data_IF_187131615735
#
_entry.id   IF_187131615735
#
_cell.length_a   1.000
_cell.length_b   1.000
_cell.length_c   1.000
_cell.angle_alpha   90.00
_cell.angle_beta   90.00
_cell.angle_gamma   90.00
#
_symmetry.space_group_name_H-M   'P 1'
#
loop_
_entity.id
_entity.type
_entity.pdbx_description
1 polymer ?
#
# COMPACT_ATOMS: atom_id res chain seq x y z
N UNK A 1 -8.30 5.42 15.35
CA UNK A 1 -9.48 5.19 14.89
C UNK A 1 -10.00 5.50 13.48
N UNK A 2 -9.46 6.67 13.03
CA UNK A 2 -9.87 7.59 11.75
C UNK A 2 -8.52 6.82 10.87
N UNK A 3 -7.20 6.28 11.04
CA UNK A 3 -6.37 5.66 10.20
C UNK A 3 -6.70 4.38 10.08
N UNK A 4 -7.37 4.13 10.48
CA UNK A 4 -7.65 1.99 10.26
C UNK A 4 -8.67 1.69 9.88
N UNK A 5 -9.88 2.38 9.25
CA UNK A 5 -10.98 2.56 8.26
C UNK A 5 -11.12 3.50 6.96
N UNK A 6 -11.56 3.06 6.03
CA UNK A 6 -11.61 3.73 4.77
C UNK A 6 -12.86 4.40 4.95
N UNK A 7 -13.26 5.84 4.85
CA UNK A 7 -14.58 6.60 4.80
C UNK A 7 -16.01 5.77 3.81
N UNK A 8 -16.25 5.43 4.47
CA UNK A 8 -17.62 5.09 3.61
C UNK A 8 -19.10 6.23 4.10
N UNK A 9 -20.22 5.81 2.89
CA UNK A 9 -21.45 5.79 3.73
C UNK A 9 -22.27 4.92 3.47
N UNK A 10 -23.07 4.57 4.53
CA UNK A 10 -23.53 3.48 5.08
C UNK A 10 -25.64 3.52 5.26
N UNK A 11 -25.93 2.45 4.73
CA UNK A 11 -26.78 2.49 4.74
C UNK A 11 -27.37 1.58 5.57
N UNK A 12 -28.24 2.05 6.80
CA UNK A 12 -28.08 0.90 8.08
C UNK A 12 -29.55 0.51 8.08
N UNK A 13 -30.20 -0.12 8.68
CA UNK A 13 -31.58 0.10 9.61
C UNK A 13 -31.85 1.12 9.73
N UNK A 14 -32.90 1.65 9.35
CA UNK A 14 -33.40 2.96 10.05
C UNK A 14 -33.55 3.32 11.98
N UNK A 15 -33.79 2.66 12.50
CA UNK A 15 -33.40 2.26 14.03
C UNK A 15 -32.36 2.15 14.46
N UNK A 16 -31.28 2.98 14.85
CA UNK A 16 -30.56 2.72 15.79
C UNK A 16 -29.50 1.53 16.31
N UNK A 17 -31.21 1.37 17.41
CA UNK A 17 -31.09 -0.08 17.85
C UNK A 17 -30.96 -0.94 17.46
N UNK A 18 -31.35 -1.48 16.36
CA UNK A 18 -31.36 -2.78 15.23
C UNK A 18 -30.17 -2.99 14.61
N UNK A 19 -29.62 -1.86 14.49
CA UNK A 19 -27.94 -2.16 14.35
C UNK A 19 -27.28 -3.17 14.84
N UNK A 20 -26.35 -4.04 14.82
CA UNK A 20 -25.67 -5.07 15.41
C UNK A 20 -24.34 -5.30 14.38
N UNK A 21 -23.42 -4.69 14.92
CA UNK A 21 -22.27 -5.08 14.27
C UNK A 21 -20.90 -5.16 15.42
N UNK A 22 -19.96 -6.63 15.01
CA UNK A 22 -19.27 -7.07 15.83
C UNK A 22 -18.05 -6.73 14.61
N UNK A 23 -17.05 -6.47 15.26
CA UNK A 23 -15.84 -5.83 14.05
C UNK A 23 -14.60 -6.40 14.91
N UNK A 24 -13.55 -6.74 14.61
CA UNK A 24 -12.41 -6.66 15.23
C UNK A 24 -11.44 -6.61 13.73
N UNK A 25 -9.81 -5.83 14.76
CA UNK A 25 -9.21 -5.06 13.27
C UNK A 25 -7.58 -5.41 14.08
N UNK A 26 -6.98 -6.41 13.46
CA UNK A 26 -5.85 -6.93 13.88
C UNK A 26 -4.59 -6.51 12.56
N UNK A 27 -3.33 -5.77 12.97
CA UNK A 27 -2.57 -5.88 11.94
C UNK A 27 -1.32 -6.80 11.86
N UNK A 28 -1.25 -7.21 10.75
CA UNK A 28 -0.41 -7.98 10.00
C UNK A 28 0.81 -7.20 9.30
N UNK A 29 1.62 -6.89 10.13
CA UNK A 29 2.66 -6.11 9.57
C UNK A 29 1.89 -4.56 8.73
N UNK A 30 2.09 -4.83 7.20
CA UNK A 30 1.54 -3.36 6.09
C UNK A 30 0.26 -4.10 6.14
N UNK A 31 -0.32 -5.58 6.26
CA UNK A 31 -1.53 -5.77 5.76
C UNK A 31 -2.47 -5.68 6.90
N UNK A 32 -4.02 -5.23 6.95
CA UNK A 32 -4.56 -5.62 8.50
C UNK A 32 -5.48 -6.27 8.22
N UNK A 33 -6.22 -6.92 9.07
CA UNK A 33 -7.24 -8.09 8.81
C UNK A 33 -8.60 -7.63 9.79
N UNK A 34 -9.72 -7.69 9.14
CA UNK A 34 -11.11 -6.76 9.70
C UNK A 34 -11.81 -8.41 9.71
N UNK A 35 -12.36 -8.41 10.77
CA UNK A 35 -13.56 -9.36 10.86
C UNK A 35 -14.94 -8.63 11.02
N UNK A 36 -15.40 -8.89 10.39
CA UNK A 36 -17.29 -8.52 10.57
C UNK A 36 -18.02 -9.02 10.59
N UNK A 37 -18.64 -8.78 11.65
CA UNK A 37 -20.00 -9.76 11.40
C UNK A 37 -21.32 -8.63 11.84
N UNK A 38 -22.25 -8.13 10.63
CA UNK A 38 -23.00 -7.25 10.85
C UNK A 38 -24.52 -7.84 10.51
N UNK A 39 -25.61 -7.19 10.79
CA UNK A 39 -26.69 -7.07 10.00
C UNK A 39 -27.08 -6.70 8.84
N UNK A 40 -27.91 -6.60 8.00
CA UNK A 40 -28.11 -6.13 6.63
C UNK A 40 -27.46 -4.84 6.88
N UNK A 41 -26.44 -4.66 5.40
CA UNK A 41 -26.03 -3.05 5.73
C UNK A 41 -25.61 -2.64 3.67
N UNK A 42 -26.02 -2.25 3.53
CA UNK A 42 -25.52 -1.18 2.35
C UNK A 42 -24.28 -0.57 2.37
N UNK A 43 -22.97 -0.69 1.81
CA UNK A 43 -22.19 0.16 1.88
C UNK A 43 -21.41 0.96 0.67
N UNK A 44 -21.47 1.74 0.17
CA UNK A 44 -21.28 3.22 -0.58
C UNK A 44 -20.37 3.85 -0.56
N UNK A 45 -19.12 3.55 -1.25
CA UNK A 45 -17.37 4.41 -1.47
C UNK A 45 -18.30 5.35 -2.73
N UNK A 46 -18.44 6.58 -2.51
CA UNK A 46 -18.71 7.63 -3.78
C UNK A 46 -17.60 8.35 -4.09
N UNK A 47 -17.84 8.85 -5.38
CA UNK A 47 -16.21 9.55 -6.13
C UNK A 47 -16.13 10.30 -5.10
N UNK A 48 -16.73 10.92 -4.16
CA UNK A 48 -16.54 12.40 -3.20
C UNK A 48 -15.14 11.42 -2.75
N UNK A 49 -15.46 10.52 -1.58
CA UNK A 49 -15.09 9.45 -0.57
C UNK A 49 -13.58 8.94 -1.64
N UNK A 50 -13.77 8.63 -3.14
CA UNK A 50 -12.67 7.89 -3.43
C UNK A 50 -11.20 8.78 -4.10
N UNK A 51 -11.85 9.90 -3.84
CA UNK A 51 -10.48 10.97 -4.18
C UNK A 51 -10.25 12.00 -2.76
N UNK A 52 -10.67 11.15 -1.85
CA UNK A 52 -10.35 12.21 -0.64
C UNK A 52 -9.06 11.18 0.21
N UNK A 53 -8.90 10.43 0.05
CA UNK A 53 -7.61 9.16 0.53
C UNK A 53 -6.41 9.56 -0.06
N UNK A 54 -5.15 9.74 1.67
CA UNK A 54 -3.86 10.05 1.56
C UNK A 54 -3.15 8.48 1.03
N UNK A 55 -4.17 7.68 1.56
CA UNK A 55 -3.12 6.35 1.11
C UNK A 55 -4.32 5.47 0.38
N UNK A 56 -4.66 5.00 -0.61
CA UNK A 56 -5.56 4.15 -1.33
C UNK A 56 -4.41 2.80 -1.09
N UNK A 57 -5.65 2.22 -1.12
CA UNK A 57 -5.58 0.79 -0.39
C UNK A 57 -6.74 -0.61 -1.63
N UNK A 58 -6.23 -1.49 -1.73
CA UNK A 58 -7.17 -2.59 -1.80
C UNK A 58 -7.84 -3.42 -0.94
N UNK A 59 -8.98 -4.07 -1.14
CA UNK A 59 -9.34 -4.68 -0.33
C UNK A 59 -9.70 -6.11 -0.95
N UNK A 60 -9.04 -6.96 0.09
CA UNK A 60 -9.74 -8.29 -0.42
C UNK A 60 -11.03 -8.71 0.49
N UNK A 61 -11.86 -9.54 0.03
CA UNK A 61 -12.77 -9.54 1.05
C UNK A 61 -13.12 -11.22 1.07
N UNK A 62 -12.84 -11.73 1.97
CA UNK A 62 -13.14 -13.31 2.03
C UNK A 62 -14.67 -13.86 3.02
N UNK A 63 -15.31 -14.35 2.10
CA UNK A 63 -16.11 -14.87 2.50
C UNK A 63 -16.28 -15.76 3.81
N UNK A 64 -17.13 -15.70 4.75
CA UNK A 64 -17.00 -16.99 6.04
C UNK A 64 -18.21 -17.62 5.84
N UNK A 65 -19.44 -17.10 5.67
CA UNK A 65 -21.17 -17.32 5.57
C UNK A 65 -21.74 -16.85 5.44
N UNK A 66 -22.83 -17.29 4.79
CA UNK A 66 -23.84 -16.28 4.04
C UNK A 66 -23.54 -15.69 2.82
N UNK A 67 -23.75 -14.68 2.31
CA UNK A 67 -23.74 -14.25 0.60
C UNK A 67 -23.09 -12.53 0.90
N UNK A 68 -22.31 -12.17 0.06
CA UNK A 68 -22.46 -10.56 -0.03
C UNK A 68 -22.55 -10.62 -1.49
N UNK A 69 -22.12 -9.19 -1.69
CA UNK A 69 -21.45 -8.58 -3.08
C UNK A 69 -20.87 -7.16 -3.25
N UNK A 70 -19.85 -7.60 -4.29
CA UNK A 70 -19.26 -6.23 -4.54
C UNK A 70 -19.51 -5.58 -6.02
N UNK A 71 -19.51 -4.54 -5.98
CA UNK A 71 -19.72 -3.57 -7.03
C UNK A 71 -18.85 -2.91 -7.10
N UNK A 72 -18.09 -2.95 -8.37
CA UNK A 72 -17.22 -1.63 -8.99
C UNK A 72 -17.18 -1.71 -10.40
N UNK A 73 -16.60 -0.95 -10.88
CA UNK A 73 -16.30 -0.65 -12.49
C UNK A 73 -17.81 -1.48 -13.36
N UNK A 74 -18.82 -1.54 -12.92
CA UNK A 74 -19.80 -1.44 -13.84
C UNK A 74 -19.97 -3.66 -13.48
N UNK A 75 -19.13 -3.98 -13.21
CA UNK A 75 -18.83 -5.67 -12.42
C UNK A 75 -19.65 -5.58 -11.54
N UNK A 76 -20.25 -6.80 -11.21
CA UNK A 76 -20.37 -7.66 -9.73
C UNK A 76 -20.24 -8.82 -9.10
N UNK A 77 -19.47 -8.81 -8.29
CA UNK A 77 -19.23 -10.36 -7.66
C UNK A 77 -19.85 -10.69 -6.72
N UNK A 78 -21.06 -11.93 -6.47
CA UNK A 78 -21.24 -12.76 -5.63
C UNK A 78 -20.54 -13.60 -4.72
N UNK A 79 -20.13 -13.16 -3.17
CA UNK A 79 -19.41 -13.94 -2.80
C UNK A 79 -20.23 -15.31 -2.10
N UNK A 80 -19.83 -16.48 -1.60
CA UNK A 80 -20.31 -17.38 -1.78
C UNK A 80 -19.00 -17.66 -0.64
N UNK A 81 -19.78 -18.92 0.56
CA UNK A 81 -18.23 -19.36 1.79
C UNK A 81 -16.95 -19.66 1.38
N UNK A 82 -15.94 -18.99 1.30
CA UNK A 82 -14.84 -19.70 0.38
C UNK A 82 -14.29 -18.70 -0.55
N UNK A 83 -14.89 -18.06 -1.38
CA UNK A 83 -14.87 -16.97 -2.17
C UNK A 83 -14.25 -16.04 -1.68
N UNK A 84 -13.33 -15.12 -2.55
CA UNK A 84 -13.18 -13.98 -2.60
C UNK A 84 -13.12 -12.92 -3.76
N UNK A 85 -13.55 -11.20 -3.63
CA UNK A 85 -13.39 -10.41 -4.33
C UNK A 85 -12.19 -9.09 -3.94
N UNK A 86 -11.93 -8.70 -5.03
CA UNK A 86 -11.08 -7.57 -4.32
C UNK A 86 -11.86 -6.00 -4.81
N UNK A 87 -11.23 -5.40 -4.75
CA UNK A 87 -11.85 -3.47 -4.84
C UNK A 87 -11.07 -2.68 -4.01
N UNK A 88 -10.76 -1.34 -5.43
CA UNK A 88 -10.19 -0.32 -5.62
C UNK A 88 -10.57 0.83 -4.64
N UNK A 89 -10.35 1.18 -3.46
CA UNK A 89 -10.14 2.78 -3.17
C UNK A 89 -10.46 3.81 -3.42
N UNK A 90 -9.36 4.09 -4.84
CA UNK A 90 -9.41 4.70 -5.51
C UNK A 90 -10.71 5.09 -6.87
N UNK A 91 -11.64 3.96 -7.04
CA UNK A 91 -12.95 4.74 -7.42
C UNK A 91 -14.20 3.82 -6.72
N UNK A 92 -15.19 4.32 -7.10
CA UNK A 92 -16.18 4.23 -6.37
C UNK A 92 -16.59 2.72 -6.17
N UNK A 93 -17.03 2.08 -5.02
CA UNK A 93 -17.41 0.93 -5.09
C UNK A 93 -18.92 1.00 -4.36
N UNK A 94 -19.76 -0.26 -4.21
CA UNK A 94 -21.04 -0.72 -3.30
C UNK A 94 -20.64 -2.19 -2.95
N UNK A 95 -20.95 -2.41 -1.56
CA UNK A 95 -21.33 -3.69 -1.23
C UNK A 95 -22.46 -4.02 -0.58
N UNK A 96 -22.72 -4.76 -1.09
CA UNK A 96 -24.34 -5.12 -0.04
C UNK A 96 -24.44 -6.46 0.65
N UNK A 97 -24.86 -6.40 1.88
CA UNK A 97 -24.73 -7.47 2.82
C UNK A 97 -26.30 -7.66 2.88
N UNK A 98 -26.97 -7.99 2.02
CA UNK A 98 -28.31 -8.11 1.65
C UNK A 98 -29.07 -8.88 3.64
N UNK A 99 -28.54 -10.35 3.95
CA UNK A 99 -29.12 -10.86 4.98
C UNK A 99 -27.97 -10.92 5.85
N UNK A 100 -27.15 -9.47 6.02
CA UNK A 100 -26.10 -9.42 7.02
C UNK A 100 -24.99 -10.14 6.16
N UNK A 101 -23.45 -9.69 7.11
CA UNK A 101 -22.09 -9.96 6.55
C UNK A 101 -21.20 -10.63 7.64
N UNK A 102 -21.03 -11.83 7.39
CA UNK A 102 -20.07 -12.63 8.08
C UNK A 102 -18.53 -13.02 6.98
N UNK A 103 -17.56 -12.02 7.54
CA UNK A 103 -16.59 -11.72 6.02
C UNK A 103 -15.31 -11.16 7.16
N UNK A 104 -14.07 -11.64 6.34
CA UNK A 104 -13.09 -11.23 6.45
C UNK A 104 -12.44 -9.91 5.04
N UNK A 105 -11.91 -8.90 5.86
CA UNK A 105 -11.48 -8.18 4.89
C UNK A 105 -10.16 -7.57 5.25
N UNK A 106 -9.23 -8.23 3.93
CA UNK A 106 -7.51 -8.12 3.62
C UNK A 106 -7.71 -6.24 3.52
N UNK A 107 -7.27 -5.62 4.45
CA UNK A 107 -6.84 -3.88 3.67
C UNK A 107 -5.77 -4.08 3.43
N UNK A 108 -4.85 -3.44 2.35
CA UNK A 108 -3.76 -3.72 1.63
C UNK A 108 -3.27 -2.36 0.92
N UNK A 109 -2.14 -1.74 1.48
CA UNK A 109 -1.99 -0.09 0.60
C UNK A 109 -1.88 -0.49 -0.84
N UNK A 110 -2.01 -0.05 -1.47
CA UNK A 110 -1.91 -0.25 -2.95
C UNK A 110 -0.63 -0.08 -3.21
N UNK A 111 0.67 0.82 -2.80
CA UNK A 111 1.97 0.90 -3.26
C UNK A 111 2.53 -0.74 -2.79
N UNK A 112 2.07 -1.61 -1.56
CA UNK A 112 2.49 -2.88 -1.38
C UNK A 112 1.76 -3.53 -2.40
N UNK A 113 0.79 -3.78 -2.63
CA UNK A 113 0.50 -4.53 -3.97
C UNK A 113 1.57 -4.46 -4.68
N UNK A 114 1.61 -3.17 -5.61
CA UNK A 114 3.11 -3.39 -6.77
C UNK A 114 2.99 -4.12 -7.90
N UNK A 115 1.75 -3.91 -8.04
CA UNK A 115 1.19 -4.66 -9.60
C UNK A 115 0.72 -3.77 -10.43
N UNK A 116 0.53 -3.20 -11.63
CA UNK A 116 0.66 -2.89 -12.56
C UNK A 116 -0.90 -2.16 -12.50
N UNK A 117 -1.40 -0.91 -12.37
CA UNK A 117 -2.90 -0.82 -12.77
C UNK A 117 -3.61 -1.28 -12.94
N UNK A 118 -3.70 -2.24 -14.74
CA UNK A 118 -4.43 -2.76 -15.50
C UNK A 118 -4.79 -3.93 -14.84
N UNK A 119 -3.53 -4.74 -13.99
CA UNK A 119 -3.56 -6.15 -13.35
C UNK A 119 -4.72 -6.02 -12.32
N UNK A 120 -4.58 -5.07 -11.67
CA UNK A 120 -5.54 -4.48 -10.15
C UNK A 120 -6.79 -4.41 -11.36
N UNK A 121 -6.93 -3.66 -11.75
CA UNK A 121 -8.48 -3.67 -12.43
C UNK A 121 -9.38 -4.42 -13.03
N UNK A 122 -8.35 -5.49 -13.57
CA UNK A 122 -9.02 -6.62 -14.40
C UNK A 122 -9.28 -7.64 -13.52
N UNK A 123 -9.11 -7.69 -12.25
CA UNK A 123 -9.04 -7.95 -11.00
C UNK A 123 -10.51 -7.94 -9.66
N UNK A 124 -10.65 -6.64 -10.11
CA UNK A 124 -11.53 -6.11 -9.13
C UNK A 124 -13.43 -6.77 -9.57
N UNK A 125 -13.95 -6.68 -8.34
CA UNK A 125 -15.74 -6.92 -8.47
C UNK A 125 -15.22 -8.50 -9.20
N UNK A 126 -14.45 -9.68 -9.10
CA UNK A 126 -14.54 -10.42 -9.74
C UNK A 126 -14.99 -11.52 -8.89
N UNK A 127 -15.46 -12.89 -8.86
CA UNK A 127 -14.94 -13.89 -8.10
C UNK A 127 -14.26 -14.75 -8.39
N UNK A 128 -13.18 -14.65 -7.23
CA UNK A 128 -11.99 -15.46 -7.20
C UNK A 128 -11.96 -16.38 -6.26
N UNK A 129 -11.67 -17.86 -5.85
CA UNK A 129 -12.05 -18.99 -4.92
C UNK A 129 -11.69 -20.29 -5.34
N UNK A 130 -12.27 -21.52 -4.58
CA UNK A 130 -12.02 -22.90 -4.53
C UNK A 130 -11.39 -23.31 -6.13
N UNK A 131 -12.63 -23.07 -7.24
CA UNK A 131 -12.40 -23.57 -8.48
C UNK A 131 -10.79 -23.18 -9.65
N UNK A 132 -10.34 -22.17 -8.82
CA UNK A 132 -9.04 -21.24 -9.35
C UNK A 132 -7.74 -21.91 -8.80
N UNK A 133 -6.61 -22.59 -9.38
CA UNK A 133 -5.25 -23.37 -8.38
C UNK A 133 -4.89 -22.34 -7.31
N UNK A 134 -4.85 -21.12 -7.99
CA UNK A 134 -4.23 -20.26 -7.47
C UNK A 134 -5.06 -19.62 -6.07
N UNK A 135 -6.05 -19.17 -6.70
CA UNK A 135 -7.43 -18.77 -5.52
C UNK A 135 -7.71 -19.45 -4.36
N UNK A 136 -7.89 -20.89 -4.89
CA UNK A 136 -8.11 -22.16 -3.71
C UNK A 136 -6.73 -21.75 -2.77
N UNK A 137 -5.60 -21.76 -3.01
CA UNK A 137 -4.79 -21.92 -2.12
C UNK A 137 -4.41 -20.60 -1.25
N UNK A 138 -5.00 -19.72 -1.74
CA UNK A 138 -5.30 -17.68 -1.22
C UNK A 138 -6.30 -18.08 -0.03
N UNK A 139 -7.60 -18.72 -0.93
CA UNK A 139 -8.27 -18.88 0.14
C UNK A 139 -7.75 -19.52 1.51
N UNK A 140 -7.60 -20.79 1.71
CA UNK A 140 -7.00 -21.59 2.45
C UNK A 140 -6.04 -20.44 3.70
N UNK A 141 -4.95 -20.31 3.08
CA UNK A 141 -4.41 -19.84 3.63
C UNK A 141 -4.77 -18.59 4.36
N UNK A 142 -5.73 -17.15 3.61
CA UNK A 142 -6.34 -16.12 4.14
C UNK A 142 -7.39 -16.73 5.07
N UNK A 143 -7.96 -17.12 5.06
CA UNK A 143 -9.16 -17.93 5.64
C UNK A 143 -8.07 -18.47 7.36
N UNK A 144 -6.75 -19.48 7.79
CA UNK A 144 -6.69 -19.58 8.31
C UNK A 144 -5.89 -18.43 9.05
N UNK A 145 -5.15 -17.55 8.34
CA UNK A 145 -4.73 -16.27 9.05
C UNK A 145 -5.60 -15.18 9.65
N UNK A 146 -6.43 -15.06 8.95
CA UNK A 146 -7.80 -14.75 9.90
C UNK A 146 -8.25 -15.56 11.15
N UNK A 147 -8.65 -16.37 11.02
CA UNK A 147 -8.69 -17.28 12.60
C UNK A 147 -7.63 -17.07 13.14
N UNK A 148 -6.53 -17.30 13.19
CA UNK A 148 -5.57 -17.31 14.10
C UNK A 148 -4.99 -15.81 14.03
N UNK A 149 -5.30 -15.23 13.70
CA UNK A 149 -4.81 -13.48 13.87
C UNK A 149 -4.56 -12.95 15.07
N UNK A 150 -5.35 -13.23 15.84
CA UNK A 150 -5.35 -13.28 17.35
C UNK A 150 -4.08 -13.50 18.84
N UNK A 151 -3.89 -14.97 17.99
CA UNK A 151 -2.63 -15.17 18.29
C UNK A 151 -1.26 -15.52 17.98
N UNK A 152 -1.24 -14.29 16.74
CA UNK A 152 0.05 -14.32 16.45
C UNK A 152 0.61 -12.93 17.27
N UNK A 153 1.75 -13.38 17.59
CA UNK A 153 2.76 -12.44 18.37
C UNK A 153 3.19 -11.49 17.43
N UNK A 154 4.12 -10.25 17.81
CA UNK A 154 4.60 -9.01 16.28
C UNK A 154 5.22 -9.60 15.46
N UNK A 155 5.89 -10.92 15.97
CA UNK A 155 7.05 -11.43 14.70
C UNK A 155 6.55 -12.12 13.94
N UNK A 156 5.53 -13.15 14.66
CA UNK A 156 4.87 -14.03 13.29
C UNK A 156 4.07 -13.31 12.78
N UNK A 157 3.40 -11.93 13.22
CA UNK A 157 2.35 -10.80 12.54
C UNK A 157 3.55 -10.32 11.15
N UNK A 158 4.53 -10.14 11.47
CA UNK A 158 5.46 -9.22 10.51
C UNK A 158 6.39 -10.42 9.61
N UNK A 159 6.84 -12.07 9.89
CA UNK A 159 6.69 -13.00 9.21
C UNK A 159 5.76 -13.25 8.04
N UNK A 160 4.25 -13.33 8.36
CA UNK A 160 3.22 -13.29 7.71
C UNK A 160 2.60 -12.28 7.01
N UNK A 161 3.26 -11.21 6.93
CA UNK A 161 2.43 -9.61 5.73
C UNK A 161 3.38 -10.19 4.68
N UNK A 162 4.36 -10.43 4.18
CA UNK A 162 5.01 -10.30 2.90
C UNK A 162 4.95 -12.00 2.53
N UNK A 163 4.75 -13.13 2.56
CA UNK A 163 3.97 -14.25 1.88
C UNK A 163 2.28 -13.66 1.76
N UNK A 164 1.54 -13.17 2.92
CA UNK A 164 0.66 -12.81 2.45
C UNK A 164 0.21 -12.09 1.38
N UNK A 165 0.93 -10.86 1.02
CA UNK A 165 1.33 -9.86 0.07
C UNK A 165 1.40 -10.74 -1.72
N UNK A 166 2.11 -11.56 -1.92
CA UNK A 166 2.74 -12.42 -2.65
C UNK A 166 1.88 -13.23 -2.87
N UNK A 167 1.04 -13.60 -2.04
CA UNK A 167 0.20 -14.56 -2.54
C UNK A 167 -1.62 -13.81 -2.88
N UNK A 168 -1.59 -12.75 -2.72
CA UNK A 168 -2.27 -11.80 -3.16
C UNK A 168 -1.86 -11.54 -4.40
N UNK A 169 -0.56 -10.91 -4.79
CA UNK A 169 -0.47 -10.68 -5.69
C UNK A 169 -0.54 -11.82 -6.82
N UNK A 170 -0.39 -13.16 -6.73
CA UNK A 170 -0.06 -14.02 -7.19
C UNK A 170 -1.77 -14.66 -8.08
N UNK A 171 -2.48 -14.46 -7.27
CA UNK A 171 -4.21 -14.40 -7.36
C UNK A 171 -4.24 -13.15 -8.29
N UNK A 172 -3.88 -12.20 -7.84
CA UNK A 172 -4.85 -11.23 -9.19
C UNK A 172 -4.07 -11.05 -10.38
N UNK A 173 -3.30 -11.29 -10.51
CA UNK A 173 -2.13 -11.88 -11.71
C UNK A 173 -2.80 -12.95 -12.89
N UNK A 174 -2.90 -14.02 -11.46
CA UNK A 174 -3.22 -15.65 -12.51
C UNK A 174 -4.86 -15.37 -12.97
N UNK A 175 -5.51 -14.18 -12.59
CA UNK A 175 -7.22 -13.70 -13.06
C UNK A 175 -6.58 -12.51 -14.62
N UNK A 176 -5.86 -12.40 -14.47
CA UNK A 176 -5.02 -11.50 -15.83
C UNK A 176 -5.63 -12.16 -16.67
N UNK A 177 -6.22 -11.51 -17.87
CA UNK A 177 -6.00 -11.99 -19.10
C UNK A 177 -4.99 -11.83 -20.21
N UNK A 178 -4.23 -11.49 -19.46
CA UNK A 178 -2.60 -11.43 -20.07
C UNK A 178 -1.26 -11.92 -19.40
N UNK A 179 -1.23 -13.43 -19.08
CA UNK A 179 -0.25 -14.06 -18.92
C UNK A 179 1.15 -13.70 -18.85
N UNK A 180 1.35 -13.51 -20.01
CA UNK A 180 2.82 -12.58 -19.89
C UNK A 180 3.03 -11.30 -19.06
N UNK A 181 1.66 -10.43 -19.11
CA UNK A 181 2.38 -9.30 -18.13
C UNK A 181 2.12 -9.85 -17.17
N UNK A 182 1.52 -11.29 -16.43
CA UNK A 182 1.79 -11.76 -14.64
C UNK A 182 2.23 -12.56 -14.50
N UNK A 183 3.23 -13.02 -15.84
CA UNK A 183 4.94 -14.04 -15.07
C UNK A 183 5.68 -13.06 -15.01
N UNK A 184 5.63 -12.15 -15.54
CA UNK A 184 6.57 -10.59 -15.16
C UNK A 184 6.19 -9.75 -14.01
N UNK A 185 5.43 -9.67 -12.94
CA UNK A 185 5.35 -8.74 -12.09
C UNK A 185 6.23 -9.59 -10.88
N UNK A 186 6.50 -10.20 -10.82
CA UNK A 186 7.10 -10.91 -9.52
C UNK A 186 8.90 -10.08 -9.75
N UNK A 187 9.08 -10.37 -10.91
CA UNK A 187 10.50 -10.18 -11.60
C UNK A 187 10.66 -8.37 -12.41
N UNK A 188 9.42 -7.92 -12.53
CA UNK A 188 9.34 -7.09 -13.82
C UNK A 188 8.59 -5.71 -12.60
N UNK A 189 7.72 -5.88 -11.67
CA UNK A 189 7.28 -5.00 -10.65
C UNK A 189 8.41 -4.64 -9.78
N UNK A 190 9.61 -6.27 -9.30
CA UNK A 190 10.24 -5.91 -8.10
C UNK A 190 11.27 -4.67 -8.48
N UNK A 191 11.80 -3.94 -9.58
CA UNK A 191 11.96 -2.54 -9.67
C UNK A 191 11.17 -1.56 -9.20
N UNK A 192 9.75 -1.61 -9.53
CA UNK A 192 8.60 -0.66 -8.81
C UNK A 192 8.69 -0.54 -7.45
N UNK A 193 8.99 -2.34 -6.80
CA UNK A 193 8.81 -2.33 -5.18
C UNK A 193 10.06 -1.78 -4.66
N UNK A 194 10.95 -1.94 -5.23
CA UNK A 194 12.17 -1.52 -5.11
C UNK A 194 12.51 0.38 -4.78
N UNK A 195 11.83 0.50 -5.72
CA UNK A 195 11.84 2.41 -5.98
C UNK A 195 10.76 2.35 -4.69
N UNK A 196 10.00 2.41 -4.92
CA UNK A 196 8.91 2.40 -3.70
C UNK A 196 9.30 2.58 -2.15
N UNK A 197 9.92 0.91 -2.12
CA UNK A 197 10.64 1.01 -0.37
C UNK A 197 11.08 2.22 -0.46
N UNK A 198 12.58 2.64 -1.57
CA UNK A 198 13.41 3.52 -1.30
C UNK A 198 12.65 4.96 -1.00
N UNK A 199 11.94 4.82 -1.64
CA UNK A 199 10.95 6.39 -1.86
C UNK A 199 10.58 6.68 -0.29
N UNK A 200 9.89 5.60 0.31
CA UNK A 200 9.57 5.36 1.39
C UNK A 200 10.40 5.80 2.64
N UNK A 201 11.52 5.03 2.60
CA UNK A 201 12.48 5.00 3.50
C UNK A 201 13.49 5.91 3.33
N UNK A 202 13.77 6.85 2.19
CA UNK A 202 14.24 8.11 2.07
C UNK A 202 15.53 8.78 3.02
N UNK A 203 14.21 9.15 4.11
CA UNK A 203 15.11 10.01 4.79
C UNK A 203 15.83 8.86 6.07
N UNK A 204 16.08 7.69 6.23
CA UNK A 204 16.72 6.47 6.82
C UNK A 204 17.81 6.50 6.83
N UNK A 205 18.97 7.20 7.92
CA UNK A 205 20.32 7.26 7.73
C UNK A 205 20.75 5.67 7.02
N UNK A 206 20.35 4.52 7.35
CA UNK A 206 20.43 3.45 7.42
C UNK A 206 20.24 2.55 5.89
N UNK A 207 19.41 3.68 4.92
CA UNK A 207 19.37 3.17 3.71
C UNK A 207 20.40 2.52 3.43
N UNK A 208 20.39 1.10 2.97
CA UNK A 208 21.08 0.62 2.20
C UNK A 208 21.03 -0.37 0.72
N UNK A 209 21.63 -0.80 0.04
CA UNK A 209 21.52 -2.03 -0.55
C UNK A 209 21.02 -3.36 0.38
N UNK A 210 21.53 -3.99 1.25
CA UNK A 210 21.36 -4.69 2.57
C UNK A 210 20.21 -5.38 2.78
N UNK A 211 19.76 -3.46 3.00
CA UNK A 211 18.18 -3.05 3.87
C UNK A 211 17.48 -3.51 3.08
N UNK A 212 17.16 -2.83 1.83
CA UNK A 212 16.49 -3.26 0.63
C UNK A 212 16.27 -4.60 0.12
N UNK A 213 17.19 -5.03 -0.08
CA UNK A 213 17.93 -6.69 -0.77
C UNK A 213 17.08 -7.56 0.19
N UNK A 214 16.73 -7.30 1.82
CA UNK A 214 16.15 -8.14 2.54
C UNK A 214 14.47 -7.88 2.82
N UNK A 215 14.25 -6.84 2.24
CA UNK A 215 12.73 -6.22 2.16
C UNK A 215 12.63 -6.78 1.35
N UNK A 216 13.07 -7.26 0.13
CA UNK A 216 12.26 -8.19 -1.36
C UNK A 216 12.77 -9.46 -0.61
N UNK A 217 13.43 -9.89 0.41
CA UNK A 217 13.77 -11.07 0.27
C UNK A 217 14.85 -11.71 -1.04
N UNK A 218 15.20 -10.47 -1.95
CA UNK A 218 16.12 -10.85 -3.14
C UNK A 218 18.05 -10.40 -2.54
N UNK A 219 18.81 -11.18 -3.48
CA UNK A 219 20.18 -11.43 -3.32
C UNK A 219 20.42 -9.71 -2.92
N UNK A 220 21.38 -9.17 -3.12
CA UNK A 220 21.80 -7.60 -3.25
C UNK A 220 22.45 -7.64 -4.69
N UNK A 221 23.26 -9.07 -5.11
CA UNK A 221 23.04 -9.19 -6.44
C UNK A 221 21.88 -9.08 -7.27
N UNK A 222 20.81 -9.55 -7.02
CA UNK A 222 19.62 -9.37 -7.88
C UNK A 222 19.28 -7.64 -7.64
N UNK A 223 19.58 -7.26 -6.67
CA UNK A 223 18.96 -6.10 -6.12
C UNK A 223 19.80 -5.32 -7.83
N UNK A 224 20.92 -5.08 -7.58
CA UNK A 224 21.34 -4.16 -8.58
C UNK A 224 21.15 -4.63 -9.97
N UNK A 225 21.21 -5.81 -10.58
CA UNK A 225 20.99 -6.37 -11.82
C UNK A 225 19.23 -5.60 -11.93
N UNK A 226 18.50 -5.81 -10.44
CA UNK A 226 17.03 -4.74 -10.48
C UNK A 226 17.21 -3.52 -11.00
N UNK A 227 17.94 -2.75 -10.56
CA UNK A 227 18.35 -1.02 -10.56
C UNK A 227 18.79 -1.15 -12.12
N UNK A 228 19.89 -1.89 -12.37
CA UNK A 228 20.37 -1.91 -13.45
C UNK A 228 19.25 -1.59 -14.88
N UNK A 229 18.50 -2.58 -14.73
CA UNK A 229 17.70 -2.93 -15.85
C UNK A 229 17.37 -1.04 -16.20
N UNK A 230 16.73 -0.69 -15.24
CA UNK A 230 16.06 1.04 -15.18
C UNK A 230 16.59 2.03 -15.26
N UNK A 231 18.25 1.79 -15.69
CA UNK A 231 19.09 2.37 -15.14
C UNK A 231 19.12 3.61 -14.16
N UNK A 232 19.26 2.73 -13.17
CA UNK A 232 19.38 3.29 -11.80
C UNK A 232 20.74 2.90 -10.72
N UNK A 233 21.81 3.74 -10.72
CA UNK A 233 22.39 3.26 -9.64
C UNK A 233 21.97 4.30 -8.38
N UNK A 234 22.20 2.87 -6.67
CA UNK A 234 21.32 2.94 -5.98
C UNK A 234 22.06 4.51 -5.22
N UNK A 235 23.04 5.01 -5.04
CA UNK A 235 23.85 6.13 -4.38
C UNK A 235 23.52 7.11 -4.88
N UNK A 236 23.96 7.24 -6.51
CA UNK A 236 23.40 7.84 -6.96
C UNK A 236 21.56 8.76 -6.96
N UNK A 237 21.20 7.72 -7.12
CA UNK A 237 19.50 7.72 -6.94
C UNK A 237 19.02 8.43 -5.36
N UNK A 238 19.45 7.49 -4.61
CA UNK A 238 19.11 8.10 -2.95
C UNK A 238 19.68 9.65 -3.01
N UNK A 239 20.84 9.80 -3.67
CA UNK A 239 22.07 10.83 -3.08
C UNK A 239 20.76 12.29 -3.81
N UNK A 240 20.34 11.87 -5.22
CA UNK A 240 19.48 12.79 -5.79
C UNK A 240 18.20 13.28 -5.33
N UNK A 241 17.64 11.85 -5.05
CA UNK A 241 16.15 12.25 -4.55
C UNK A 241 16.36 13.14 -3.06
N UNK A 242 17.16 12.53 -2.38
CA UNK A 242 17.69 13.44 -1.05
C UNK A 242 17.36 15.04 -1.31
N UNK A 243 18.52 15.30 -2.04
CA UNK A 243 19.17 16.70 -2.44
C UNK A 243 17.91 17.36 -2.90
N UNK A 244 16.84 16.38 -3.65
CA UNK A 244 15.62 17.55 -4.00
C UNK A 244 14.77 17.39 -3.09
N UNK A 245 14.18 16.76 -2.31
CA UNK A 245 13.61 16.79 -0.70
C UNK A 245 14.06 17.89 -0.05
N UNK A 246 15.52 17.94 0.02
CA UNK A 246 15.97 19.22 0.84
C UNK A 246 15.76 20.43 -0.11
N UNK A 247 15.70 20.22 -1.51
CA UNK A 247 15.85 21.76 -2.19
C UNK A 247 14.03 22.16 -2.14
N UNK A 248 13.36 21.31 -2.08
CA UNK A 248 12.17 21.61 -1.85
C UNK A 248 11.70 22.27 -0.69
N UNK A 249 12.05 21.46 0.59
CA UNK A 249 11.85 21.89 1.86
C UNK A 249 12.34 23.36 1.90
N UNK A 250 13.61 23.32 1.77
CA UNK A 250 14.42 25.27 1.88
C UNK A 250 13.61 25.94 0.82
N UNK A 251 12.61 25.42 0.12
CA UNK A 251 11.81 26.75 -0.57
C UNK A 251 10.23 26.85 0.07
N UNK A 252 10.28 26.12 0.98
CA UNK A 252 8.62 26.20 2.20
C UNK A 252 8.91 27.02 3.26
N UNK A 253 10.52 26.59 4.15
CA UNK A 253 10.46 26.60 5.36
C UNK A 253 11.12 28.12 5.57
N UNK A 254 10.19 29.26 5.98
CA UNK A 254 11.04 30.44 6.60
C UNK A 254 12.59 30.07 7.48
N UNK A 255 13.47 30.95 6.95
CA UNK A 255 15.06 30.69 7.64
C UNK A 255 15.03 30.56 9.19
N UNK A 256 14.20 31.24 9.92
CA UNK A 256 14.19 31.07 11.27
C UNK A 256 13.56 29.78 12.35
N UNK A 257 13.32 28.59 11.30
CA UNK A 257 12.41 27.33 12.26
C UNK A 257 13.59 26.16 12.04
N UNK A 258 14.59 26.28 10.87
CA UNK A 258 15.54 24.75 11.08
C UNK A 258 17.06 25.47 10.62
N UNK A 259 17.62 24.47 11.05
CA UNK A 259 19.54 24.78 10.51
C UNK A 259 19.49 24.36 9.67
N UNK A 260 20.35 24.84 8.50
CA UNK A 260 20.80 23.62 7.19
C UNK A 260 21.37 21.71 7.73
N UNK A 261 21.71 22.34 8.36
CA UNK A 261 22.62 21.23 9.19
C UNK A 261 21.58 19.58 9.81
N UNK A 262 20.75 20.67 10.33
CA UNK A 262 19.55 19.83 11.09
C UNK A 262 18.46 19.07 9.93
N UNK A 263 18.12 19.84 8.42
CA UNK A 263 17.17 19.47 7.72
C UNK A 263 18.35 18.63 7.09
N UNK A 264 19.61 18.77 7.08
CA UNK A 264 20.49 17.51 5.95
C UNK A 264 20.40 16.14 6.60
N UNK A 265 20.30 16.22 8.66
CA UNK A 265 20.36 15.17 8.95
C UNK A 265 19.44 14.40 8.73
N UNK A 266 17.83 15.04 9.00
CA UNK A 266 16.98 14.59 8.62
C UNK A 266 16.45 13.80 7.50
N UNK A 267 17.19 14.50 6.66
CA UNK A 267 17.16 13.57 4.93
C UNK A 267 18.13 12.56 4.96
N UNK A 268 18.78 12.15 6.07
CA UNK A 268 20.16 11.21 5.93
C UNK A 268 21.36 11.49 5.85
N UNK A 269 21.47 12.69 5.78
CA UNK A 269 23.16 12.88 5.39
C UNK A 269 23.80 12.99 6.68
N UNK A 270 25.21 12.36 6.35
CA UNK A 270 25.98 12.25 7.92
C UNK A 270 26.73 13.10 8.25
N UNK A 271 27.19 14.24 6.90
CA UNK A 271 27.93 15.19 6.76
C UNK A 271 27.19 16.30 6.34
N UNK A 272 27.32 17.94 7.07
CA UNK A 272 26.33 18.72 6.50
C UNK A 272 27.16 19.30 5.25
N UNK A 273 28.53 19.30 5.67
CA UNK A 273 29.91 19.58 4.29
C UNK A 273 29.68 18.73 3.38
N UNK A 274 29.47 17.63 3.19
CA UNK A 274 29.25 16.73 2.35
C UNK A 274 28.36 17.15 1.45
N UNK A 275 26.83 17.21 2.20
CA UNK A 275 25.77 18.00 1.56
C UNK A 275 25.81 18.90 1.14
N UNK A 276 26.43 20.33 1.41
CA UNK A 276 26.54 21.67 1.16
C UNK A 276 27.19 21.83 -0.05
N UNK A 277 28.41 20.58 -0.10
CA UNK A 277 29.27 20.79 -1.84
C UNK A 277 27.86 19.70 -2.55
N UNK A 278 27.32 18.82 -2.12
CA UNK A 278 26.49 17.66 -3.36
C UNK A 278 25.75 19.01 -3.78
N UNK A 279 25.05 19.59 -2.70
CA UNK A 279 24.19 20.31 -3.24
C UNK A 279 24.38 22.04 -4.00
N UNK A 280 25.26 22.20 -4.12
CA UNK A 280 26.26 22.87 -4.78
C UNK A 280 26.12 22.29 -6.44
N UNK A 281 26.83 21.19 -6.18
CA UNK A 281 26.95 20.78 -7.60
C UNK A 281 26.01 20.33 -8.27
N UNK A 282 24.95 19.95 -7.59
CA UNK A 282 23.91 19.71 -8.44
C UNK A 282 22.75 20.77 -8.62
N UNK A 283 22.91 21.47 -7.98
CA UNK A 283 22.24 22.98 -8.02
C UNK A 283 22.38 24.48 -8.30
N UNK A 284 23.81 24.65 -8.81
CA UNK A 284 24.81 25.55 -8.76
C UNK A 284 24.91 26.79 -7.11
N UNK A 285 24.08 26.48 -6.51
CA UNK A 285 24.07 27.45 -5.63
C UNK A 285 24.16 26.55 -4.24
N UNK A 286 25.00 27.06 -2.93
CA UNK A 286 24.69 26.47 -1.85
C UNK A 286 23.41 26.56 -0.87
N UNK A 287 22.89 25.63 -0.22
CA UNK A 287 22.12 25.30 0.42
C UNK A 287 21.34 26.86 0.92
N UNK A 288 22.37 27.66 1.59
CA UNK A 288 22.13 28.87 2.31
C UNK A 288 21.89 30.04 1.18
N UNK A 289 22.19 29.81 0.30
CA UNK A 289 22.11 31.00 -0.95
C UNK A 289 20.73 30.41 -1.72
N UNK A 290 20.36 29.54 -1.79
CA UNK A 290 18.73 28.69 -1.97
C UNK A 290 17.77 28.97 -1.42
N UNK A 291 17.98 29.18 0.06
CA UNK A 291 16.95 29.12 0.59
C UNK A 291 17.02 30.91 1.10
N UNK A 292 17.83 31.76 0.44
CA UNK A 292 17.43 33.49 0.54
C UNK A 292 16.89 34.04 -0.63
N UNK A 293 16.98 33.30 -1.63
CA UNK A 293 15.94 33.41 -2.96
C UNK A 293 14.52 32.82 -2.51
N UNK A 294 14.25 32.58 -1.70
CA UNK A 294 12.49 32.33 -1.59
C UNK A 294 11.91 33.72 -0.94
N UNK A 295 11.00 34.37 -2.13
CA UNK A 295 10.50 35.74 -1.49
C UNK A 295 9.79 35.59 0.27
N UNK A 296 10.44 36.76 0.87
CA UNK A 296 9.41 36.42 1.68
C UNK A 296 7.88 37.20 1.61
N UNK A 297 7.34 35.78 2.65
CA UNK A 297 6.08 36.00 2.51
C UNK A 297 5.62 37.19 2.92
N UNK A 298 5.29 38.39 2.71
CA UNK A 298 5.10 39.05 3.86
C UNK A 298 3.70 39.21 4.06
N UNK A 299 3.55 39.40 5.71
CA UNK A 299 2.78 38.79 6.66
C UNK A 299 1.24 39.20 6.18
#
# INVERSE_FOLDING_TARGET
MRERVVPVELVLPRRPEDVHADVTITDIGSVQVSSVRANPATVHRTTRLAGADDEPVLFISLQKSGESTVVQDGRGAVLRPGSIACYDTRRPYTLLFERGVDTHFFRVPLRDIALPDEVVQQAVARVLGPGGAVSGIAVDYLTRLAETRTQLDTTAAHLLAAPSLELIRAVLTAESDRPALAAGPLHGTLGLRVLAHMRDHLADPDLSPASVARAHHISVRHLYATLARHGIGFGDWVRTERLDACRRELSRTPPATETIAALAQRWGFKSPAHFSRAFKAAYGMSPREWRAQVPRAHR
#
